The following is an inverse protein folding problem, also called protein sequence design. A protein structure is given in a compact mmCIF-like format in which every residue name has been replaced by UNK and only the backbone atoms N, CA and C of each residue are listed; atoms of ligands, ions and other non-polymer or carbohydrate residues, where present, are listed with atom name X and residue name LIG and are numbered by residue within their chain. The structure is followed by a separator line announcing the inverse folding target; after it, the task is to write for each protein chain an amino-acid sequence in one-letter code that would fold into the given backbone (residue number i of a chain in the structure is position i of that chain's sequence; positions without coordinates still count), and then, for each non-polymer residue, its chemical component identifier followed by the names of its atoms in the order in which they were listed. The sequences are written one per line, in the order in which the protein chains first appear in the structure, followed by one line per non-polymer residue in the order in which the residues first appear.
data_IF_241050057774
#
_entry.id   IF_241050057774
#
_cell.length_a   1.000
_cell.length_b   1.000
_cell.length_c   1.000
_cell.angle_alpha   90.00
_cell.angle_beta   90.00
_cell.angle_gamma   90.00
#
_symmetry.space_group_name_H-M   'P 1'
#
loop_
_entity.id
_entity.type
_entity.pdbx_description
1 polymer ?
#
# COMPACT_ATOMS: atom_id res chain seq x y z
N UNK A 1 -0.41 16.82 18.81
CA UNK A 1 -1.12 16.75 17.34
C UNK A 1 -2.69 16.57 17.65
N UNK A 2 -3.54 17.75 17.29
CA UNK A 2 -5.44 17.17 17.29
C UNK A 2 -5.86 16.35 16.45
N UNK A 3 -6.96 15.70 16.34
CA UNK A 3 -7.19 14.88 15.09
C UNK A 3 -7.23 14.94 14.32
N UNK A 4 -6.86 17.01 13.42
CA UNK A 4 -6.93 17.54 12.57
C UNK A 4 -6.18 17.43 12.03
N UNK A 5 -4.96 17.63 12.49
CA UNK A 5 -3.44 17.59 12.21
C UNK A 5 -2.70 16.59 11.56
N UNK A 6 -3.37 15.28 12.14
CA UNK A 6 -2.87 13.75 12.00
C UNK A 6 -3.47 13.20 10.56
N UNK A 7 -4.84 13.85 10.21
CA UNK A 7 -5.88 13.53 9.01
C UNK A 7 -4.54 14.38 7.56
N UNK A 8 -4.34 15.50 8.17
CA UNK A 8 -3.63 16.32 7.02
C UNK A 8 -2.21 16.10 6.72
N UNK A 9 -1.39 15.29 7.71
CA UNK A 9 -0.55 14.88 7.36
C UNK A 9 -0.68 13.40 6.44
N UNK A 10 -1.16 12.50 7.31
CA UNK A 10 -1.38 11.41 6.12
C UNK A 10 -1.94 11.46 5.22
N UNK A 11 -2.85 12.50 4.95
CA UNK A 11 -2.92 12.85 3.43
C UNK A 11 -1.87 12.93 2.34
N UNK A 12 -0.76 12.98 3.16
CA UNK A 12 0.30 13.72 2.13
C UNK A 12 1.12 12.39 2.59
N UNK A 13 1.00 11.25 2.75
CA UNK A 13 1.99 10.43 3.20
C UNK A 13 1.27 8.81 2.45
N UNK A 14 2.19 8.35 1.33
CA UNK A 14 2.37 7.15 1.25
C UNK A 14 3.08 5.82 1.97
N UNK A 15 2.42 4.49 1.25
CA UNK A 15 2.87 3.03 2.45
C UNK A 15 3.44 2.38 1.14
N UNK A 16 4.36 1.47 1.40
CA UNK A 16 4.86 0.41 0.33
C UNK A 16 4.73 -0.89 1.14
N UNK A 17 3.57 -1.97 -0.46
CA UNK A 17 3.72 -2.98 0.38
C UNK A 17 4.46 -4.13 1.48
N UNK A 18 5.86 -3.60 1.38
CA UNK A 18 7.13 -4.25 1.55
C UNK A 18 6.91 -4.32 3.46
N UNK A 19 5.98 -2.98 3.83
CA UNK A 19 5.77 -2.84 5.48
C UNK A 19 4.63 -4.59 6.05
N UNK A 20 4.11 -4.77 4.72
CA UNK A 20 3.24 -5.66 4.71
C UNK A 20 3.92 -7.18 4.47
N UNK A 21 5.39 -7.43 4.52
CA UNK A 21 6.02 -8.34 3.69
C UNK A 21 6.03 -8.85 2.42
N UNK A 22 5.44 -7.58 1.61
CA UNK A 22 5.67 -8.02 0.01
C UNK A 22 6.72 -8.00 -0.13
N UNK A 23 7.58 -8.82 -1.11
CA UNK A 23 8.41 -8.90 -1.37
C UNK A 23 9.04 -9.68 -2.63
N UNK A 24 9.98 -9.10 -3.44
CA UNK A 24 10.60 -10.46 -5.04
C UNK A 24 11.40 -11.05 -4.96
N UNK A 25 12.14 -11.39 -3.22
CA UNK A 25 13.48 -12.17 -3.02
C UNK A 25 12.66 -13.44 -3.07
N UNK A 26 12.86 -14.30 -3.55
CA UNK A 26 13.13 -15.95 -3.80
C UNK A 26 12.62 -16.43 -2.06
N UNK A 27 11.88 -16.85 -1.82
CA UNK A 27 11.97 -18.04 -0.08
C UNK A 27 11.68 -16.80 0.93
N UNK A 28 11.24 -15.55 0.44
CA UNK A 28 11.57 -14.46 1.33
C UNK A 28 9.95 -15.00 2.23
N UNK A 29 8.85 -15.48 1.97
CA UNK A 29 7.41 -15.57 2.62
C UNK A 29 6.56 -15.43 1.77
N UNK A 30 5.77 -15.58 2.98
CA UNK A 30 3.89 -15.69 2.29
C UNK A 30 3.91 -14.38 1.50
N UNK A 31 3.30 -13.98 0.42
CA UNK A 31 2.50 -13.07 -0.50
C UNK A 31 0.94 -12.96 -0.19
N UNK A 32 1.37 -11.82 0.60
CA UNK A 32 -0.33 -11.39 0.56
C UNK A 32 -0.97 -10.44 -0.21
N UNK A 33 -2.81 -10.79 -0.45
CA UNK A 33 -3.40 -10.74 -1.43
C UNK A 33 -3.24 -9.43 -1.54
N UNK A 34 -2.90 -8.34 -2.87
CA UNK A 34 -3.47 -6.60 -2.72
C UNK A 34 -4.47 -5.97 -2.01
N UNK A 35 -5.75 -6.72 -2.04
CA UNK A 35 -6.87 -6.05 -1.47
C UNK A 35 -6.48 -6.00 -0.20
N UNK A 36 -6.19 -7.30 0.60
CA UNK A 36 -6.05 -7.54 1.71
C UNK A 36 -5.19 -5.87 2.56
N UNK A 37 -3.99 -5.65 1.71
CA UNK A 37 -2.95 -4.88 1.75
C UNK A 37 -3.16 -3.76 2.17
N UNK A 38 -4.10 -3.36 0.94
CA UNK A 38 -4.97 -2.12 0.23
C UNK A 38 -6.34 -1.95 1.22
N UNK A 39 -6.68 -2.64 1.92
CA UNK A 39 -7.79 -2.57 2.89
C UNK A 39 -7.28 -2.23 4.03
N UNK A 40 -5.81 -2.71 4.63
CA UNK A 40 -5.26 -2.04 5.77
C UNK A 40 -4.67 -1.08 5.84
N UNK A 41 -3.80 -0.80 4.43
CA UNK A 41 -3.49 0.79 4.85
C UNK A 41 -4.82 1.64 4.31
N UNK A 42 -5.58 1.60 3.54
CA UNK A 42 -7.08 2.65 3.97
C UNK A 42 -7.53 2.47 5.46
N UNK A 43 -7.24 1.48 6.40
CA UNK A 43 -7.81 1.36 7.65
C UNK A 43 -7.15 2.74 8.62
N UNK A 44 -5.91 1.98 8.21
CA UNK A 44 -4.91 3.40 8.59
C UNK A 44 -4.98 4.60 8.74
N UNK A 45 -5.86 4.93 7.83
CA UNK A 45 -5.68 6.25 7.12
C UNK A 45 -4.59 6.73 5.74
N UNK A 46 -3.88 5.70 5.20
CA UNK A 46 -2.80 5.91 4.44
C UNK A 46 -3.54 5.47 3.14
N UNK A 47 -3.61 6.82 2.06
CA UNK A 47 -4.44 7.07 0.99
C UNK A 47 -3.75 7.10 -0.36
N UNK A 48 -2.15 6.40 -0.62
CA UNK A 48 -1.30 6.32 -1.09
C UNK A 48 -0.53 5.41 -1.00
N UNK A 49 -0.11 4.57 -1.64
CA UNK A 49 1.16 3.08 -2.05
C UNK A 49 1.69 3.37 -3.13
N UNK A 50 3.08 2.88 -3.29
CA UNK A 50 3.73 2.39 -4.68
C UNK A 50 3.30 1.34 -5.02
N UNK A 51 4.13 0.79 -5.88
CA UNK A 51 3.33 -0.37 -6.74
C UNK A 51 4.25 -1.47 -6.17
N UNK A 52 4.87 -1.65 -5.11
CA UNK A 52 5.47 -2.78 -4.58
C UNK A 52 6.24 -3.66 -5.69
N UNK A 53 6.15 -5.01 -4.84
CA UNK A 53 7.01 -6.45 -5.90
C UNK A 53 6.61 -5.85 -7.46
N UNK A 54 7.07 -6.81 -8.44
CA UNK A 54 6.92 -7.01 -9.60
C UNK A 54 5.77 -8.15 -9.46
N UNK A 55 4.76 -7.11 -10.56
CA UNK A 55 3.06 -8.21 -10.49
C UNK A 55 1.74 -8.48 -9.47
N UNK A 56 2.52 -7.24 -8.35
CA UNK A 56 1.90 -7.45 -7.48
C UNK A 56 0.58 -6.48 -7.41
N UNK A 57 0.96 -5.11 -7.94
CA UNK A 57 -0.44 -4.23 -8.54
C UNK A 57 0.01 -4.26 -10.17
N UNK A 58 -0.83 -4.51 -10.85
CA UNK A 58 -0.91 -4.01 -12.24
C UNK A 58 -0.27 -1.91 -12.17
N UNK A 59 0.50 -2.58 -13.82
CA UNK A 59 1.32 -1.51 -14.07
C UNK A 59 0.67 -0.01 -14.87
N UNK A 60 -0.50 -1.08 -15.75
CA UNK A 60 -1.61 0.11 -16.53
C UNK A 60 -2.26 0.96 -15.59
N UNK A 61 -2.15 2.58 -15.76
CA UNK A 61 -2.75 3.58 -14.71
C UNK A 61 -4.50 3.23 -14.64
N UNK A 62 -4.79 2.87 -16.05
CA UNK A 62 -6.38 2.27 -16.11
C UNK A 62 -6.64 1.43 -15.12
N UNK A 63 -6.30 0.32 -14.77
CA UNK A 63 -6.42 -0.89 -14.45
C UNK A 63 -5.77 -0.85 -12.68
N UNK A 64 -4.99 0.26 -12.75
CA UNK A 64 -5.20 0.83 -11.10
C UNK A 64 -6.55 1.76 -10.60
N UNK A 65 -6.81 2.21 -11.20
CA UNK A 65 -7.86 3.36 -10.93
C UNK A 65 -9.40 2.55 -11.04
N UNK A 66 -9.49 0.86 -10.94
CA UNK A 66 -11.08 -0.02 -11.48
C UNK A 66 -11.15 -0.33 -10.02
#
# INVERSE_FOLDING_TARGET
MTGRDASSFLARVGSAPISWGICEVPGWGEQLPSTRVLTEMAGLGLPATELGSVGYLPTDPAELRS
#
